data_IF_111206600736
#
_entry.id   IF_111206600736
#
_cell.length_a   1.000
_cell.length_b   1.000
_cell.length_c   1.000
_cell.angle_alpha   90.00
_cell.angle_beta   90.00
_cell.angle_gamma   90.00
#
_symmetry.space_group_name_H-M   'P 1'
#
loop_
_entity.id
_entity.type
_entity.pdbx_description
1 polymer ?
#
# COMPACT_ATOMS: atom_id res chain seq x y z
N UNK A 1 17.57 -21.95 -6.98
CA UNK A 1 15.86 -22.35 -7.58
C UNK A 1 15.31 -20.78 -6.93
N UNK A 2 14.74 -19.78 -7.74
CA UNK A 2 14.04 -19.33 -7.51
C UNK A 2 12.59 -19.83 -6.85
N UNK A 3 11.97 -18.72 -5.51
CA UNK A 3 11.26 -18.90 -5.09
C UNK A 3 10.16 -18.74 -5.42
N UNK A 4 8.74 -19.07 -6.08
CA UNK A 4 7.36 -18.33 -6.74
C UNK A 4 6.66 -17.54 -5.08
N UNK A 5 7.08 -16.46 -4.75
CA UNK A 5 5.45 -15.62 -3.71
C UNK A 5 4.59 -15.26 -4.39
N UNK A 6 3.12 -15.92 -4.06
CA UNK A 6 2.09 -15.76 -4.73
C UNK A 6 1.66 -15.16 -3.43
N UNK A 7 1.02 -13.56 -3.65
CA UNK A 7 0.69 -12.34 -3.19
C UNK A 7 -0.95 -12.63 -2.88
N UNK A 8 -1.95 -11.80 -2.56
CA UNK A 8 -3.43 -11.40 -2.76
C UNK A 8 -3.06 -10.12 -3.15
N UNK A 9 -3.64 -9.85 -4.51
CA UNK A 9 -3.66 -9.27 -5.71
C UNK A 9 -5.35 -8.34 -5.99
N UNK A 10 -5.37 -7.25 -6.11
CA UNK A 10 -6.42 -6.62 -6.69
C UNK A 10 -5.98 -5.95 -8.15
N UNK A 11 -6.49 -6.23 -8.99
CA UNK A 11 -6.67 -5.16 -10.32
C UNK A 11 -7.69 -3.79 -10.41
N UNK A 12 -8.39 -3.62 -9.33
CA UNK A 12 -9.39 -2.64 -9.49
C UNK A 12 -9.08 -1.48 -8.70
N UNK A 13 -8.58 0.06 -9.31
CA UNK A 13 -8.26 0.91 -8.81
C UNK A 13 -9.19 1.08 -7.70
N UNK A 14 -8.43 1.79 -6.97
CA UNK A 14 -8.90 2.31 -5.79
C UNK A 14 -9.03 1.73 -4.67
N UNK A 15 -8.95 -0.22 -5.10
CA UNK A 15 -8.72 -0.96 -3.82
C UNK A 15 -8.11 -1.79 -3.28
N UNK A 16 -8.21 -0.70 -2.35
CA UNK A 16 -7.48 -1.06 -1.03
C UNK A 16 -7.89 -2.03 -0.53
N UNK A 17 -7.06 -3.01 0.25
CA UNK A 17 -7.83 -4.37 1.60
C UNK A 17 -7.73 -3.27 2.48
N UNK A 18 -8.85 -4.25 3.36
CA UNK A 18 -8.99 -4.13 4.60
C UNK A 18 -8.43 -4.70 5.36
N UNK A 19 -8.70 -4.41 6.71
CA UNK A 19 -8.04 -5.29 8.07
C UNK A 19 -8.43 -6.74 7.81
N UNK A 20 -9.24 -6.97 7.60
CA UNK A 20 -10.46 -8.20 7.77
C UNK A 20 -9.65 -9.15 6.14
N UNK A 21 -8.94 -8.48 5.37
CA UNK A 21 -8.44 -8.85 4.45
C UNK A 21 -7.74 -9.80 4.36
N UNK A 22 -6.76 -9.34 5.35
CA UNK A 22 -4.88 -9.66 5.66
C UNK A 22 -4.68 -10.29 7.28
N UNK A 23 -4.02 -11.21 7.35
CA UNK A 23 -3.67 -11.85 8.52
C UNK A 23 -2.51 -10.60 8.69
N UNK A 24 -2.13 -10.86 10.13
CA UNK A 24 -0.42 -9.75 10.90
C UNK A 24 0.54 -10.38 9.75
N UNK A 25 0.98 -9.33 9.23
CA UNK A 25 2.44 -9.48 8.27
C UNK A 25 2.16 -9.85 6.90
N UNK A 26 1.01 -10.23 6.53
CA UNK A 26 0.70 -10.75 5.63
C UNK A 26 0.78 -9.20 3.96
N UNK A 27 0.83 -9.63 3.00
CA UNK A 27 1.52 -8.60 1.91
C UNK A 27 0.40 -8.84 0.83
N UNK A 28 -0.20 -7.37 0.35
CA UNK A 28 -0.94 -7.47 -0.83
C UNK A 28 -0.72 -6.70 -1.36
N UNK A 29 -0.98 -6.75 -2.73
CA UNK A 29 -0.88 -5.99 -4.09
C UNK A 29 -2.03 -5.21 -4.89
N UNK A 30 -1.69 -4.03 -4.89
CA UNK A 30 -3.41 -3.19 -6.14
C UNK A 30 -2.09 -2.80 -7.24
N UNK A 31 -2.62 -3.71 -8.82
CA UNK A 31 -1.71 -3.49 -9.56
C UNK A 31 -2.52 -2.25 -10.53
N UNK A 32 -3.61 -2.15 -10.48
CA UNK A 32 -4.19 -0.87 -11.00
C UNK A 32 -3.41 0.64 -10.79
N UNK A 33 -3.30 0.56 -9.45
CA UNK A 33 -3.17 1.77 -7.86
C UNK A 33 -1.28 1.59 -8.14
N UNK A 34 -0.73 0.46 -8.25
CA UNK A 34 0.83 0.27 -8.10
C UNK A 34 1.35 0.29 -6.62
N UNK A 35 -0.12 0.21 -5.78
CA UNK A 35 0.37 0.35 -4.10
C UNK A 35 0.56 -1.62 -4.02
N UNK A 36 1.88 -1.37 -2.55
CA UNK A 36 1.92 -2.27 -1.76
C UNK A 36 1.31 -2.28 -0.48
N UNK A 37 0.56 -2.79 0.07
CA UNK A 37 0.09 -2.69 1.41
C UNK A 37 0.57 -4.20 2.10
N UNK A 38 0.60 -3.93 3.80
CA UNK A 38 0.87 -5.48 4.62
C UNK A 38 0.02 -4.61 6.14
N UNK A 39 -0.23 -5.94 6.41
CA UNK A 39 -1.11 -5.64 8.06
C UNK A 39 0.27 -5.46 9.24
N UNK A 40 0.04 -4.62 9.78
CA UNK A 40 0.96 -4.70 10.83
C UNK A 40 0.30 -5.01 12.20
N UNK A 41 0.93 -5.51 13.10
CA UNK A 41 0.70 -6.17 14.54
C UNK A 41 -0.10 -6.07 15.49
N UNK A 42 -0.48 -4.48 15.27
CA UNK A 42 -1.75 -3.73 15.56
C UNK A 42 -3.12 -3.74 14.51
N UNK A 43 -3.03 -4.17 13.77
CA UNK A 43 -4.22 -4.69 13.34
C UNK A 43 -4.29 -3.68 11.78
N UNK A 44 -3.63 -2.48 11.59
CA UNK A 44 -3.54 -1.79 10.90
C UNK A 44 -3.05 -2.17 9.35
N UNK A 45 -3.56 -2.12 8.29
CA UNK A 45 -3.28 -1.87 6.99
C UNK A 45 -2.42 -0.59 6.66
N UNK A 46 -0.91 -0.84 6.24
CA UNK A 46 -0.80 -0.22 5.72
C UNK A 46 -0.04 0.28 4.57
N UNK A 47 0.39 1.00 3.78
CA UNK A 47 0.74 1.43 2.49
C UNK A 47 2.54 1.46 2.20
N UNK A 48 3.19 1.04 1.56
CA UNK A 48 4.24 1.02 0.99
C UNK A 48 4.15 2.18 -0.25
N UNK A 49 4.70 3.37 -0.35
CA UNK A 49 4.86 4.34 -1.18
C UNK A 49 5.95 4.36 -1.93
N UNK A 50 6.24 4.66 -3.12
CA UNK A 50 7.72 5.46 -3.42
C UNK A 50 8.41 6.49 -2.85
N UNK A 51 9.15 6.91 -3.18
CA UNK A 51 9.75 8.26 -2.37
C UNK A 51 9.43 9.70 -2.90
N UNK A 52 9.07 9.74 -4.43
CA UNK A 52 8.74 10.46 -5.08
C UNK A 52 7.42 10.95 -4.67
N UNK A 53 6.25 10.03 -4.34
CA UNK A 53 4.39 10.31 -3.69
C UNK A 53 4.78 10.76 -2.67
N UNK A 54 5.77 10.81 -1.88
CA UNK A 54 5.88 11.38 -0.33
C UNK A 54 5.93 13.01 -0.69
N UNK A 55 7.01 12.71 -1.40
CA UNK A 55 7.73 14.46 -1.84
C UNK A 55 6.56 15.39 -1.93
N UNK A 56 5.98 14.96 -3.53
CA UNK A 56 4.34 15.55 -4.08
C UNK A 56 3.14 15.29 -2.87
N UNK A 57 3.04 14.85 -2.12
CA UNK A 57 2.27 15.20 -0.86
C UNK A 57 2.68 15.98 0.22
N UNK A 58 4.08 15.86 0.41
CA UNK A 58 4.65 17.63 1.27
C UNK A 58 4.55 18.81 1.17
N UNK A 59 4.94 18.89 -0.38
CA UNK A 59 5.20 19.61 -1.23
C UNK A 59 4.02 20.73 -1.70
N UNK A 60 2.66 19.79 -2.21
CA UNK A 60 1.43 20.00 -1.82
C UNK A 60 0.67 20.58 -0.59
N UNK A 61 1.11 20.14 0.52
CA UNK A 61 0.91 20.68 1.66
C UNK A 61 1.43 22.00 1.99
N UNK A 62 2.57 22.12 1.68
CA UNK A 62 3.70 23.21 2.21
C UNK A 62 2.41 24.82 1.08
N UNK A 63 2.85 24.49 0.10
CA UNK A 63 1.82 25.14 -0.91
C UNK A 63 0.80 25.75 -0.42
N UNK A 64 -0.35 24.82 0.06
CA UNK A 64 -1.84 24.84 0.89
C UNK A 64 -1.59 25.32 2.07
N UNK A 65 -0.31 25.46 3.53
CA UNK A 65 -0.35 26.27 4.35
C UNK A 65 0.83 27.34 4.25
N UNK A 66 0.86 27.85 3.02
CA UNK A 66 1.79 29.12 2.94
C UNK A 66 0.98 30.20 2.27
#
# INVERSE_FOLDING_TARGET
MPNTIKLKRSSSAGSAPTSGNLSDGEIALNTADKILYFKDSSGNVKQVKDDEQVQADATALAIALG
#
